data_IF_854675660096
#
_entry.id   IF_854675660096
#
_cell.length_a   1.000
_cell.length_b   1.000
_cell.length_c   1.000
_cell.angle_alpha   90.00
_cell.angle_beta   90.00
_cell.angle_gamma   90.00
#
_symmetry.space_group_name_H-M   'P 1'
#
loop_
_entity.id
_entity.type
_entity.pdbx_description
1 polymer ?
#
# COMPACT_ATOMS: atom_id res chain seq x y z
N UNK A 1 1.84 -4.18 11.93
CA UNK A 1 1.19 -3.18 11.00
C UNK A 1 0.45 -2.15 11.59
N UNK A 2 1.13 -0.42 11.38
CA UNK A 2 0.29 0.31 12.39
C UNK A 2 -0.99 1.43 10.84
N UNK A 3 -2.22 1.40 11.34
CA UNK A 3 -2.98 1.67 10.42
C UNK A 3 -2.81 3.25 10.86
N UNK A 4 -2.81 3.93 9.52
CA UNK A 4 -2.88 5.47 9.38
C UNK A 4 -3.50 6.29 10.18
N UNK A 5 -4.54 6.16 10.12
CA UNK A 5 -6.17 6.61 10.06
C UNK A 5 -6.49 6.42 11.68
N UNK A 6 -6.43 5.29 12.50
CA UNK A 6 -6.50 4.88 14.14
C UNK A 6 -5.71 4.67 14.51
N UNK A 7 -4.55 4.47 14.24
CA UNK A 7 -3.38 4.10 14.89
C UNK A 7 -3.18 2.53 15.26
N UNK A 8 -4.45 1.96 15.47
CA UNK A 8 -4.17 0.22 15.16
C UNK A 8 -3.59 -0.31 15.06
N UNK A 9 -2.60 -0.91 15.67
CA UNK A 9 -1.68 -2.20 15.34
C UNK A 9 -2.27 -3.40 15.04
N UNK A 10 -2.00 -3.87 13.69
CA UNK A 10 -2.76 -5.17 13.55
C UNK A 10 -1.73 -5.81 13.02
N UNK A 11 -1.83 -7.15 12.86
CA UNK A 11 -0.91 -8.53 12.37
C UNK A 11 -0.89 -8.97 11.14
N UNK A 12 -0.53 -8.45 9.98
CA UNK A 12 -0.69 -8.76 8.42
C UNK A 12 -0.21 -10.07 7.71
N UNK A 13 -0.60 -10.94 7.32
CA UNK A 13 0.48 -11.98 6.85
C UNK A 13 0.82 -11.26 5.66
N UNK A 14 2.56 -11.20 6.00
CA UNK A 14 3.09 -10.20 4.35
C UNK A 14 3.62 -11.37 3.75
N UNK A 15 2.82 -11.46 2.45
CA UNK A 15 2.78 -12.58 1.37
C UNK A 15 4.64 -12.78 0.75
N UNK A 16 5.57 -11.94 1.45
CA UNK A 16 6.74 -11.78 0.91
C UNK A 16 7.26 -11.08 -0.21
N UNK A 17 6.12 -10.38 -1.04
CA UNK A 17 6.27 -9.32 -2.50
C UNK A 17 6.79 -7.98 -1.84
N UNK A 18 8.08 -7.66 -2.74
CA UNK A 18 8.22 -6.38 -2.15
C UNK A 18 7.63 -5.14 -3.11
N UNK A 19 6.50 -5.02 -2.78
CA UNK A 19 5.51 -4.41 -4.11
C UNK A 19 4.31 -3.73 -2.99
N UNK A 20 3.81 -2.76 -3.49
CA UNK A 20 2.55 -1.94 -2.90
C UNK A 20 1.04 -2.57 -2.79
N UNK A 21 0.70 -2.42 -1.77
CA UNK A 21 -0.08 -3.13 -1.58
C UNK A 21 -1.57 -2.70 -0.95
N UNK A 22 -3.04 -2.21 -0.92
CA UNK A 22 -3.93 -1.81 -0.55
C UNK A 22 -4.08 -3.31 0.56
N UNK A 23 -4.43 -3.00 2.03
CA UNK A 23 -5.20 -3.26 3.22
C UNK A 23 -6.11 -2.56 3.60
N UNK A 24 -7.46 -3.02 4.21
CA UNK A 24 -8.35 -3.12 5.06
C UNK A 24 -7.73 -2.50 6.44
N UNK A 25 -8.57 -1.22 7.35
CA UNK A 25 -7.75 -1.80 8.84
C UNK A 25 -9.15 -2.40 9.46
N UNK A 26 -8.96 -3.45 10.01
CA UNK A 26 -10.16 -4.50 11.06
C UNK A 26 -11.19 -3.79 11.86
N UNK A 27 -10.07 -2.37 12.13
CA UNK A 27 -11.11 -1.61 13.82
C UNK A 27 -11.64 -0.64 12.88
N UNK A 28 -11.07 -0.01 11.87
CA UNK A 28 -11.77 1.50 11.47
C UNK A 28 -12.56 1.29 10.18
N UNK A 29 -12.25 0.21 9.39
CA UNK A 29 -12.62 0.12 8.00
C UNK A 29 -11.77 0.24 7.08
N UNK A 30 -11.13 1.04 7.29
CA UNK A 30 -10.55 2.51 6.19
C UNK A 30 -9.44 1.55 5.44
N UNK A 31 -9.44 1.58 4.08
CA UNK A 31 -8.40 1.37 2.87
C UNK A 31 -6.60 1.93 3.28
N UNK A 32 -5.96 1.27 3.27
CA UNK A 32 -4.80 2.16 3.53
C UNK A 32 -3.66 1.03 2.86
N UNK A 33 -2.29 1.80 2.04
CA UNK A 33 -1.17 1.49 1.29
C UNK A 33 -0.29 1.01 2.64
N UNK A 34 0.35 -0.67 2.23
CA UNK A 34 1.54 -0.59 2.93
C UNK A 34 2.39 -1.23 1.58
N UNK A 35 3.43 -0.44 2.25
CA UNK A 35 4.81 -1.10 1.14
C UNK A 35 5.91 -1.83 2.11
N UNK A 36 6.38 -2.80 1.48
CA UNK A 36 7.54 -3.55 2.28
C UNK A 36 8.46 -2.77 1.36
N UNK A 37 9.29 -2.56 2.03
CA UNK A 37 10.82 -2.19 1.86
C UNK A 37 11.83 -2.71 2.54
N UNK A 38 13.31 -2.77 2.20
CA UNK A 38 14.66 -3.14 2.55
C UNK A 38 14.67 -2.86 4.04
N UNK A 39 14.07 -3.33 4.98
CA UNK A 39 14.19 -3.68 6.67
C UNK A 39 12.94 -2.82 6.80
N UNK A 40 12.11 -2.39 6.57
CA UNK A 40 11.22 -1.66 7.00
C UNK A 40 9.83 -1.61 6.38
N UNK A 41 8.25 -1.44 6.86
CA UNK A 41 7.38 -1.48 6.07
C UNK A 41 6.65 0.07 6.44
N UNK A 42 6.43 0.56 4.92
CA UNK A 42 6.20 1.99 4.91
C UNK A 42 4.32 1.86 5.05
N UNK A 43 3.45 2.62 5.61
CA UNK A 43 2.26 2.94 5.49
C UNK A 43 1.59 4.52 5.12
N UNK A 44 1.10 4.62 4.08
CA UNK A 44 0.46 5.27 3.48
C UNK A 44 -1.22 5.52 3.44
N UNK A 45 -1.97 6.52 3.74
CA UNK A 45 -3.22 7.22 3.10
C UNK A 45 -3.10 6.92 1.94
N UNK A 46 -4.58 6.42 1.15
CA UNK A 46 -4.92 6.49 -0.09
C UNK A 46 -5.10 8.25 -0.11
N UNK A 47 -4.35 8.31 -1.14
CA UNK A 47 -4.18 9.82 -1.66
C UNK A 47 -2.54 10.49 -1.30
N UNK A 48 -2.12 10.23 -0.30
CA UNK A 48 -0.72 10.67 0.23
C UNK A 48 0.26 9.90 -0.54
N UNK A 49 0.28 8.89 -1.27
CA UNK A 49 0.97 8.14 -1.68
C UNK A 49 1.20 9.10 -3.01
N UNK A 50 2.41 8.76 -3.25
CA UNK A 50 3.16 9.35 -4.96
C UNK A 50 2.46 7.59 -5.76
N UNK A 51 2.60 8.21 -7.15
CA UNK A 51 2.00 7.06 -8.04
C UNK A 51 3.11 5.89 -7.90
N UNK A 52 4.00 5.70 -7.54
CA UNK A 52 4.96 4.98 -7.25
C UNK A 52 4.70 4.01 -6.23
N UNK A 53 3.95 4.19 -5.31
CA UNK A 53 3.61 3.71 -3.82
C UNK A 53 2.16 3.33 -3.91
N UNK A 54 1.24 4.28 -4.72
CA UNK A 54 -0.09 4.01 -5.33
C UNK A 54 -0.26 2.67 -5.90
N UNK A 55 -0.35 1.57 -5.45
CA UNK A 55 -0.25 0.27 -6.50
C UNK A 55 -1.48 0.22 -7.56
N UNK A 56 -2.50 1.12 -8.22
CA UNK A 56 -3.65 1.22 -8.62
C UNK A 56 -2.56 2.37 -9.81
N UNK A 57 -1.66 3.16 -9.31
CA UNK A 57 -1.32 4.35 -10.03
C UNK A 57 -0.35 3.64 -11.10
N UNK A 58 0.68 3.27 -10.07
CA UNK A 58 1.88 2.20 -10.42
C UNK A 58 1.37 1.30 -11.47
N UNK A 59 0.31 0.38 -11.41
CA UNK A 59 -0.07 -0.42 -12.31
C UNK A 59 -0.42 0.09 -13.58
N UNK A 60 -1.15 1.38 -13.63
CA UNK A 60 -1.30 2.23 -14.77
C UNK A 60 -0.02 3.09 -15.10
N UNK A 61 1.20 3.45 -14.63
CA UNK A 61 2.28 4.09 -15.00
C UNK A 61 2.86 2.89 -15.77
N UNK A 62 2.99 1.31 -15.01
CA UNK A 62 3.95 0.56 -16.03
C UNK A 62 2.96 -0.43 -17.35
N UNK A 63 1.73 -0.16 -17.23
CA UNK A 63 0.63 -0.64 -18.23
C UNK A 63 0.53 0.49 -19.29
N UNK A 64 1.19 1.19 -19.38
CA UNK A 64 1.15 2.46 -20.06
C UNK A 64 2.25 2.61 -21.43
N UNK A 65 2.58 1.53 -21.36
CA UNK A 65 3.99 1.24 -22.45
C UNK A 65 3.31 0.43 -23.19
N UNK A 66 2.02 -0.42 -23.10
CA UNK A 66 1.34 -0.75 -24.65
C UNK A 66 1.25 0.37 -25.59
N UNK A 67 2.03 0.42 -26.25
CA UNK A 67 1.71 1.16 -27.45
C UNK A 67 1.12 0.42 -28.97
N UNK A 68 -0.27 0.64 -29.23
CA UNK A 68 -0.23 0.71 -30.61
C UNK A 68 -1.41 1.97 -31.00
#
# INVERSE_FOLDING_TARGET
MTCPYCQHTETILHDGLFAPRYADCSKCGMQYIYEPRAGYVAFFKKGEADCWSDPDCRAIEMCSHDEE
#
